data_IF_213277763342
#
_entry.id   IF_213277763342
#
_cell.length_a   1.000
_cell.length_b   1.000
_cell.length_c   1.000
_cell.angle_alpha   90.00
_cell.angle_beta   90.00
_cell.angle_gamma   90.00
#
_symmetry.space_group_name_H-M   'P 1'
#
loop_
_entity.id
_entity.type
_entity.pdbx_description
1 polymer ?
#
# COMPACT_ATOMS: atom_id res chain seq x y z
N UNK A 1 -14.46 22.26 -85.62
CA UNK A 1 -15.12 22.26 -83.96
C UNK A 1 -14.20 20.94 -83.79
N UNK A 2 -13.53 21.28 -82.54
CA UNK A 2 -12.96 19.90 -81.81
C UNK A 2 -11.65 18.94 -82.37
N UNK A 3 -10.70 18.98 -81.60
CA UNK A 3 -9.53 18.81 -81.94
C UNK A 3 -9.65 17.33 -82.46
N UNK A 4 -8.82 16.51 -83.31
CA UNK A 4 -7.70 15.54 -83.74
C UNK A 4 -6.86 15.63 -82.70
N UNK A 5 -6.28 13.99 -82.89
CA UNK A 5 -6.15 12.81 -82.93
C UNK A 5 -5.33 12.04 -82.58
N UNK A 6 -4.74 10.36 -82.04
CA UNK A 6 -3.69 10.33 -81.21
C UNK A 6 -2.47 9.31 -81.91
N UNK A 7 -1.78 9.06 -81.40
CA UNK A 7 -0.62 7.98 -82.03
C UNK A 7 0.59 8.47 -82.65
N UNK A 8 2.03 7.83 -82.96
CA UNK A 8 2.76 6.71 -82.78
C UNK A 8 3.54 7.06 -82.66
N UNK A 9 4.56 5.89 -82.00
CA UNK A 9 5.92 5.91 -81.71
C UNK A 9 6.97 5.34 -82.33
N UNK A 10 8.22 5.22 -82.42
CA UNK A 10 9.59 4.76 -82.76
C UNK A 10 10.77 5.47 -82.26
N UNK A 11 11.78 4.99 -82.09
CA UNK A 11 12.76 3.59 -82.49
C UNK A 11 13.69 3.69 -81.11
N UNK A 12 14.09 2.74 -81.35
CA UNK A 12 15.31 2.01 -80.00
C UNK A 12 16.33 2.50 -80.26
N UNK A 13 17.42 2.79 -79.87
CA UNK A 13 19.18 2.40 -79.53
C UNK A 13 19.94 2.60 -78.51
N UNK A 14 19.82 1.95 -77.56
CA UNK A 14 21.20 1.44 -76.42
C UNK A 14 22.26 1.85 -76.75
N UNK A 15 22.81 2.29 -75.44
CA UNK A 15 24.35 1.62 -74.97
C UNK A 15 25.29 2.46 -74.20
N UNK A 16 25.62 1.54 -72.73
CA UNK A 16 26.65 2.02 -71.72
C UNK A 16 26.72 3.06 -70.91
N UNK A 17 27.52 2.37 -70.23
CA UNK A 17 27.03 2.79 -68.53
C UNK A 17 27.75 4.12 -67.18
N UNK A 18 26.85 4.37 -66.35
CA UNK A 18 27.79 4.93 -65.66
C UNK A 18 27.43 4.51 -64.16
N UNK A 19 28.97 4.16 -63.65
CA UNK A 19 29.12 3.07 -62.68
C UNK A 19 29.25 4.47 -61.73
N UNK A 20 28.03 4.40 -60.75
CA UNK A 20 28.11 5.27 -59.52
C UNK A 20 28.58 4.62 -58.91
N UNK A 21 30.05 5.04 -58.35
CA UNK A 21 30.18 4.61 -57.29
C UNK A 21 30.08 5.76 -55.79
N UNK A 22 28.55 4.55 -55.24
CA UNK A 22 28.57 5.63 -53.92
C UNK A 22 29.34 5.20 -52.65
N UNK A 23 30.32 5.83 -52.73
CA UNK A 23 31.10 5.84 -51.02
C UNK A 23 29.89 5.84 -49.91
N UNK A 24 29.96 5.78 -48.97
CA UNK A 24 28.73 5.17 -47.95
C UNK A 24 30.24 5.61 -46.75
N UNK A 25 30.41 6.64 -46.66
CA UNK A 25 31.15 7.15 -45.18
C UNK A 25 30.57 7.93 -44.32
N UNK A 26 30.46 6.68 -42.83
CA UNK A 26 30.20 7.58 -41.43
C UNK A 26 28.65 7.96 -41.33
N UNK A 27 28.02 8.04 -40.25
CA UNK A 27 28.50 7.52 -39.15
C UNK A 27 27.34 6.57 -37.97
N UNK A 28 28.35 5.67 -37.60
CA UNK A 28 27.29 4.87 -36.22
C UNK A 28 27.99 5.79 -35.34
N UNK A 29 26.75 5.75 -35.21
CA UNK A 29 26.43 6.23 -33.83
C UNK A 29 25.70 5.50 -32.98
N UNK A 30 26.57 4.77 -32.41
CA UNK A 30 26.52 3.80 -30.98
C UNK A 30 26.34 4.94 -30.29
N UNK A 31 24.99 5.04 -29.69
CA UNK A 31 24.12 5.94 -28.24
C UNK A 31 24.87 5.15 -27.64
N UNK A 32 25.97 5.31 -26.97
CA UNK A 32 26.49 4.57 -25.56
C UNK A 32 25.85 4.95 -24.86
N UNK A 33 24.71 4.53 -24.03
CA UNK A 33 23.94 4.54 -22.91
C UNK A 33 24.75 4.13 -21.90
N UNK A 34 25.19 5.20 -21.34
CA UNK A 34 25.79 5.12 -19.84
C UNK A 34 25.00 3.91 -19.06
N UNK A 35 24.88 2.76 -18.77
CA UNK A 35 24.15 2.13 -18.15
C UNK A 35 24.75 3.00 -16.52
N UNK A 36 23.64 3.39 -16.19
CA UNK A 36 23.94 3.96 -15.07
C UNK A 36 23.34 2.80 -13.86
N UNK A 37 24.56 2.16 -13.31
CA UNK A 37 24.24 1.15 -12.57
C UNK A 37 23.69 1.86 -11.08
N UNK A 38 21.90 1.61 -10.81
CA UNK A 38 21.53 1.80 -9.94
C UNK A 38 22.25 1.21 -8.99
N UNK A 39 22.32 2.82 -8.34
CA UNK A 39 23.26 2.34 -6.68
C UNK A 39 22.99 1.35 -6.25
N UNK A 40 23.31 0.41 -5.12
CA UNK A 40 22.68 -1.09 -4.69
C UNK A 40 22.08 -0.25 -2.93
N UNK A 41 20.77 -0.53 -2.82
CA UNK A 41 19.80 0.13 -1.99
C UNK A 41 20.72 -0.39 -0.84
N UNK A 42 20.30 0.58 0.39
CA UNK A 42 21.05 0.58 1.99
C UNK A 42 19.81 -0.40 2.65
N UNK A 43 19.71 -1.54 3.33
CA UNK A 43 18.76 -1.57 3.79
C UNK A 43 18.73 -1.09 5.15
N UNK A 44 17.74 -0.14 5.70
CA UNK A 44 17.60 0.03 7.20
C UNK A 44 17.01 -1.13 8.29
N UNK A 45 16.09 -1.79 7.80
CA UNK A 45 15.66 -2.97 8.10
C UNK A 45 15.50 -4.08 7.16
N UNK A 46 15.49 -5.27 7.66
CA UNK A 46 15.09 -6.64 6.72
C UNK A 46 14.52 -7.99 7.79
N UNK A 47 13.60 -8.74 6.93
CA UNK A 47 13.40 -9.91 7.81
C UNK A 47 12.82 -10.61 6.55
N UNK A 48 13.40 -11.71 6.15
CA UNK A 48 13.05 -12.78 4.94
C UNK A 48 12.81 -11.65 3.88
N UNK A 49 11.68 -11.90 3.19
CA UNK A 49 11.60 -11.07 1.75
C UNK A 49 11.11 -9.46 2.47
N UNK A 50 10.62 -9.41 3.68
CA UNK A 50 10.38 -8.11 4.00
C UNK A 50 11.03 -7.28 3.94
N UNK A 51 11.20 -5.72 3.83
CA UNK A 51 12.47 -4.69 4.37
C UNK A 51 11.95 -3.35 3.89
N UNK A 52 12.65 -2.79 4.56
CA UNK A 52 12.87 -0.90 4.14
C UNK A 52 13.83 -0.67 3.68
N UNK A 53 14.41 0.11 2.79
CA UNK A 53 15.82 0.49 2.17
C UNK A 53 15.49 1.66 1.70
N UNK A 54 16.51 2.66 1.77
CA UNK A 54 17.08 3.77 1.26
C UNK A 54 17.73 3.47 -0.12
N UNK A 55 17.11 3.93 -0.91
CA UNK A 55 17.82 3.69 -2.68
C UNK A 55 17.68 5.58 -2.99
N UNK A 56 18.52 5.30 -4.42
CA UNK A 56 18.26 6.97 -4.99
C UNK A 56 17.30 7.12 -5.33
N UNK A 57 17.08 8.25 -5.87
CA UNK A 57 15.47 9.27 -6.21
C UNK A 57 15.55 8.25 -7.85
N UNK A 58 14.29 7.48 -7.77
CA UNK A 58 13.99 7.32 -9.16
C UNK A 58 13.63 8.49 -10.31
N UNK A 59 14.81 8.41 -10.99
CA UNK A 59 14.34 9.45 -12.57
C UNK A 59 13.28 9.17 -12.48
N UNK A 60 12.12 10.37 -13.12
CA UNK A 60 11.18 10.66 -14.29
C UNK A 60 11.00 12.10 -14.26
N UNK A 61 10.58 11.97 -15.43
CA UNK A 61 9.74 13.48 -16.05
C UNK A 61 9.17 14.00 -15.17
N UNK A 62 9.23 15.53 -14.73
CA UNK A 62 8.54 16.21 -13.43
C UNK A 62 9.10 15.64 -12.34
N UNK A 63 10.14 14.37 -11.83
CA UNK A 63 10.21 14.27 -10.62
C UNK A 63 10.31 15.70 -9.78
N UNK A 64 9.72 15.66 -8.40
CA UNK A 64 9.79 16.51 -7.99
C UNK A 64 11.03 16.26 -6.73
N UNK A 65 11.64 17.68 -6.44
CA UNK A 65 13.18 16.78 -5.94
C UNK A 65 12.19 16.12 -4.12
N UNK A 66 13.25 15.76 -3.46
CA UNK A 66 13.05 15.11 -1.75
C UNK A 66 13.69 16.44 -1.03
N UNK A 67 12.95 16.78 0.11
CA UNK A 67 13.63 17.64 1.12
C UNK A 67 14.43 16.88 1.93
N UNK A 68 15.29 15.95 1.79
CA UNK A 68 15.99 15.53 2.73
C UNK A 68 17.19 15.64 3.27
N UNK A 69 17.41 15.71 4.27
CA UNK A 69 17.04 14.95 5.60
C UNK A 69 15.80 15.24 6.01
N UNK A 70 14.75 15.06 6.74
CA UNK A 70 13.97 15.16 7.58
C UNK A 70 13.92 14.53 9.01
N UNK A 71 13.43 15.38 9.91
CA UNK A 71 13.17 14.27 11.10
C UNK A 71 11.05 15.04 10.96
N UNK A 72 10.57 13.24 11.67
CA UNK A 72 9.40 13.25 11.49
C UNK A 72 8.91 12.77 13.16
N UNK A 73 7.62 13.04 13.52
CA UNK A 73 7.31 12.59 14.93
C UNK A 73 6.90 10.85 14.25
N UNK A 74 7.16 10.34 14.55
CA UNK A 74 7.03 8.74 14.42
C UNK A 74 5.48 8.33 15.21
N UNK A 75 5.04 8.74 15.89
CA UNK A 75 3.50 8.84 16.44
C UNK A 75 2.70 9.32 15.71
N UNK A 76 2.91 10.50 15.05
CA UNK A 76 1.89 11.39 14.44
C UNK A 76 1.71 10.58 12.86
N UNK A 77 3.07 10.17 12.72
CA UNK A 77 3.29 9.28 11.21
C UNK A 77 2.46 7.80 11.37
N UNK A 78 3.01 7.21 12.35
CA UNK A 78 1.49 6.12 12.34
C UNK A 78 0.02 6.16 12.77
N UNK A 79 -0.11 7.17 12.91
CA UNK A 79 -1.55 7.79 13.09
C UNK A 79 -2.12 8.11 11.63
N UNK A 80 -1.55 8.82 10.96
CA UNK A 80 -1.69 9.04 9.62
C UNK A 80 -1.84 8.00 8.44
N UNK A 81 -1.01 6.70 8.71
CA UNK A 81 -0.72 5.43 8.20
C UNK A 81 -1.50 4.21 8.29
N UNK A 82 -2.37 4.90 10.04
CA UNK A 82 -3.31 3.75 10.34
C UNK A 82 -4.40 4.33 9.75
N UNK A 83 -4.73 5.52 9.63
CA UNK A 83 -6.04 5.96 8.83
C UNK A 83 -6.24 5.38 7.32
N UNK A 84 -5.44 5.10 6.94
CA UNK A 84 -5.60 4.76 5.49
C UNK A 84 -6.24 3.34 4.78
N UNK A 85 -7.30 3.41 4.01
CA UNK A 85 -8.12 2.52 4.40
C UNK A 85 -8.17 1.95 2.85
N UNK A 86 -7.88 0.32 2.39
CA UNK A 86 -7.91 -0.16 1.28
C UNK A 86 -9.53 -0.88 0.46
N UNK A 87 -9.51 -0.26 -0.28
CA UNK A 87 -11.18 -1.56 -0.89
C UNK A 87 -10.59 -2.19 -2.16
N UNK A 88 -10.11 -3.32 -1.71
CA UNK A 88 -10.09 -4.31 -3.02
C UNK A 88 -11.24 -4.10 -4.28
N UNK A 89 -11.63 -4.27 -5.44
CA UNK A 89 -12.96 -4.42 -6.39
C UNK A 89 -13.62 -5.38 -6.01
N UNK A 90 -13.12 -6.38 -5.52
CA UNK A 90 -13.31 -7.78 -5.17
C UNK A 90 -15.03 -8.14 -3.65
N UNK A 91 -14.14 -6.96 -2.78
CA UNK A 91 -14.90 -6.94 -1.50
C UNK A 91 -15.82 -5.85 -1.29
N UNK A 92 -16.33 -6.46 -0.26
CA UNK A 92 -17.50 -5.35 -0.24
C UNK A 92 -16.86 -4.35 0.96
N UNK A 93 -16.18 -4.16 1.46
CA UNK A 93 -15.98 -3.31 2.72
C UNK A 93 -14.61 -2.90 2.43
N UNK A 94 -14.46 -1.74 2.79
CA UNK A 94 -12.84 -1.23 3.23
C UNK A 94 -12.45 -1.88 4.66
N UNK A 95 -11.12 -2.15 4.17
CA UNK A 95 -10.22 -2.39 5.47
C UNK A 95 -8.97 -1.41 5.31
N UNK A 96 -8.09 -1.66 6.48
CA UNK A 96 -6.57 -0.78 7.21
C UNK A 96 -5.65 -0.81 5.86
N UNK A 97 -5.13 -0.29 5.31
CA UNK A 97 -4.31 -0.54 4.03
C UNK A 97 -3.14 -1.42 5.27
N UNK A 98 -2.86 -0.94 6.04
CA UNK A 98 -1.58 -1.60 7.00
C UNK A 98 -1.97 -2.56 8.45
N UNK A 99 -1.23 -3.52 8.62
CA UNK A 99 -1.44 -4.01 10.24
C UNK A 99 -0.75 -3.29 10.98
N UNK A 100 -1.27 -3.46 12.17
CA UNK A 100 -0.83 -3.18 13.36
C UNK A 100 0.97 -3.42 13.63
N UNK A 101 1.08 -4.68 12.95
CA UNK A 101 2.28 -5.05 13.10
C UNK A 101 3.75 -4.71 11.57
N UNK A 102 2.65 -4.21 10.66
CA UNK A 102 2.82 -3.49 9.59
C UNK A 102 3.64 -2.42 9.64
N UNK A 103 2.29 -1.51 10.47
CA UNK A 103 2.93 0.03 10.96
C UNK A 103 3.48 -0.07 12.13
N UNK A 104 3.61 -0.87 12.64
CA UNK A 104 4.63 -0.92 14.03
C UNK A 104 6.27 -0.45 13.44
N UNK A 105 6.34 -1.10 12.14
CA UNK A 105 7.87 -1.24 11.40
C UNK A 105 8.10 -0.08 10.23
N UNK A 106 7.02 -0.04 9.94
CA UNK A 106 6.75 1.28 8.62
C UNK A 106 6.71 2.44 9.19
N UNK A 107 6.15 2.91 10.87
CA UNK A 107 6.63 4.27 10.69
C UNK A 107 7.85 4.14 11.60
N UNK A 108 8.67 3.82 12.58
CA UNK A 108 9.53 3.53 13.07
C UNK A 108 10.69 3.69 11.71
N UNK A 109 10.61 2.80 10.22
CA UNK A 109 12.19 3.06 9.34
C UNK A 109 11.96 4.09 8.62
N UNK A 110 10.27 4.64 8.07
CA UNK A 110 10.21 6.04 7.47
C UNK A 110 10.99 7.37 8.41
N UNK A 111 10.95 7.19 9.86
CA UNK A 111 11.23 8.32 10.63
C UNK A 111 12.58 8.01 10.29
N UNK A 112 13.61 6.86 11.09
CA UNK A 112 15.00 6.89 10.79
C UNK A 112 15.29 7.61 9.55
N UNK A 113 15.17 6.50 8.20
CA UNK A 113 14.75 6.97 6.74
C UNK A 113 15.06 8.10 6.44
N UNK A 114 14.01 8.78 6.62
CA UNK A 114 13.86 10.11 6.26
C UNK A 114 14.91 10.83 6.86
N UNK A 115 15.06 10.55 8.04
CA UNK A 115 16.43 11.66 8.79
C UNK A 115 18.02 11.26 8.42
N UNK A 116 18.06 10.35 7.32
CA UNK A 116 19.03 9.68 7.09
C UNK A 116 19.56 10.08 6.13
N UNK A 117 18.57 10.15 4.91
CA UNK A 117 18.57 10.14 3.23
C UNK A 117 19.30 11.45 2.99
N UNK A 118 19.90 11.52 1.97
CA UNK A 118 20.56 12.24 1.75
C UNK A 118 19.65 13.43 0.41
N UNK A 119 19.47 14.23 -0.18
CA UNK A 119 18.63 14.82 -1.13
C UNK A 119 18.43 13.98 -2.49
N UNK A 120 19.09 13.04 -2.44
CA UNK A 120 19.01 12.48 -3.87
C UNK A 120 18.44 10.52 -3.73
N UNK A 121 17.85 10.54 -2.35
CA UNK A 121 17.70 9.53 -1.80
C UNK A 121 16.04 9.52 -1.27
N UNK A 122 15.23 8.37 -1.36
CA UNK A 122 14.40 7.96 -1.22
C UNK A 122 14.27 6.51 0.07
N UNK A 123 12.51 5.86 0.22
CA UNK A 123 12.65 5.03 1.07
C UNK A 123 11.67 4.22 -0.13
N UNK A 124 12.23 2.66 -0.28
CA UNK A 124 11.19 1.56 -0.45
C UNK A 124 11.05 0.74 0.48
N UNK A 125 9.70 -0.03 0.01
CA UNK A 125 9.37 -0.95 1.25
C UNK A 125 8.87 -2.31 0.77
N UNK A 126 8.95 -3.01 1.37
CA UNK A 126 7.88 -4.48 0.83
C UNK A 126 7.70 -5.03 2.36
N UNK A 127 6.24 -5.12 2.84
CA UNK A 127 5.94 -5.88 4.15
C UNK A 127 4.91 -6.81 3.71
N UNK A 128 4.61 -7.58 4.54
CA UNK A 128 4.02 -8.86 4.87
C UNK A 128 3.37 -8.90 5.95
N UNK A 129 1.69 -8.22 5.73
CA UNK A 129 0.92 -8.35 6.70
C UNK A 129 -0.43 -9.95 6.54
N UNK A 130 -0.83 -10.34 7.38
CA UNK A 130 -1.72 -11.02 7.68
C UNK A 130 -3.12 -10.04 7.27
N UNK A 131 -3.68 -9.83 6.16
CA UNK A 131 -4.92 -9.47 5.69
C UNK A 131 -6.25 -9.92 5.26
N UNK A 132 -7.28 -9.35 5.48
CA UNK A 132 -8.31 -10.50 5.41
C UNK A 132 -8.34 -10.79 3.79
N UNK A 133 -8.88 -12.52 3.46
CA UNK A 133 -9.23 -12.91 2.38
C UNK A 133 -10.53 -13.63 2.17
N UNK A 134 -10.86 -14.12 0.80
CA UNK A 134 -11.70 -15.07 0.85
C UNK A 134 -13.12 -13.93 1.04
N UNK A 135 -13.37 -12.73 1.10
CA UNK A 135 -14.63 -11.93 1.43
C UNK A 135 -14.71 -11.73 3.20
N UNK A 136 -13.49 -11.99 3.57
CA UNK A 136 -13.00 -11.54 4.80
C UNK A 136 -13.24 -12.93 5.53
N UNK A 137 -13.21 -14.26 5.37
CA UNK A 137 -13.28 -15.10 6.28
C UNK A 137 -12.37 -16.06 6.10
N UNK A 138 -11.45 -15.12 5.89
CA UNK A 138 -10.10 -15.96 6.21
C UNK A 138 -9.20 -14.93 6.35
N UNK A 139 -7.86 -15.14 6.77
CA UNK A 139 -6.86 -13.84 7.18
C UNK A 139 -5.42 -14.80 5.76
N UNK A 140 -4.96 -13.96 5.15
CA UNK A 140 -3.87 -14.54 4.18
C UNK A 140 -2.56 -13.75 4.63
N UNK A 141 -1.44 -14.33 4.52
CA UNK A 141 -0.43 -13.57 4.02
C UNK A 141 -0.26 -12.70 2.43
N UNK A 142 -0.17 -11.52 2.76
CA UNK A 142 -0.28 -10.51 1.60
C UNK A 142 0.42 -9.30 1.66
N UNK A 143 1.19 -9.09 0.83
CA UNK A 143 2.54 -8.02 0.33
C UNK A 143 1.43 -6.66 0.17
N UNK A 144 2.51 -5.39 0.95
CA UNK A 144 2.27 -4.48 0.36
C UNK A 144 3.60 -3.79 0.12
N UNK A 145 3.90 -2.91 -0.86
CA UNK A 145 5.18 -2.62 -1.41
C UNK A 145 4.93 -1.10 -1.69
N UNK A 146 5.82 0.08 -1.31
CA UNK A 146 6.16 1.08 -1.51
C UNK A 146 7.19 1.99 -1.49
N UNK A 147 6.93 3.06 -2.28
CA UNK A 147 7.92 4.54 -2.08
C UNK A 147 7.56 5.55 -1.31
N UNK A 148 8.35 6.16 -0.59
CA UNK A 148 8.57 6.62 0.57
C UNK A 148 9.69 7.93 0.27
N UNK A 149 9.02 9.48 0.27
CA UNK A 149 9.57 10.34 0.69
C UNK A 149 8.67 11.65 1.16
N UNK A 150 9.56 12.46 0.98
CA UNK A 150 9.40 13.61 1.83
C UNK A 150 9.31 15.01 1.10
N UNK A 151 8.28 16.07 0.78
CA UNK A 151 8.65 16.98 -0.48
C UNK A 151 7.48 17.96 -0.02
N UNK A 152 7.67 19.25 -0.02
CA UNK A 152 6.77 20.09 0.15
C UNK A 152 6.13 20.15 1.18
N UNK A 153 6.92 19.77 2.50
CA UNK A 153 6.27 19.85 3.90
C UNK A 153 5.40 18.86 4.15
N UNK A 154 5.36 17.42 2.94
CA UNK A 154 4.42 16.49 3.51
C UNK A 154 5.26 14.97 3.11
N UNK A 155 4.85 14.28 3.21
CA UNK A 155 5.23 13.12 3.20
C UNK A 155 4.16 12.16 2.04
N UNK A 156 5.00 11.50 0.94
CA UNK A 156 4.52 11.67 -0.38
C UNK A 156 5.04 9.66 -0.08
N UNK A 157 3.82 8.72 -0.81
CA UNK A 157 3.79 7.39 -0.60
C UNK A 157 3.13 7.01 -1.85
N UNK A 158 4.01 6.10 -2.63
CA UNK A 158 3.27 5.58 -3.84
C UNK A 158 3.47 4.11 -3.36
N UNK A 159 2.18 3.62 -3.72
CA UNK A 159 1.88 2.37 -3.50
C UNK A 159 2.16 1.49 -4.85
N UNK A 160 3.10 0.28 -4.90
CA UNK A 160 3.18 -0.52 -6.01
C UNK A 160 2.52 -2.04 -5.99
N UNK A 161 2.40 -2.45 -4.73
CA UNK A 161 1.36 -3.75 -4.39
C UNK A 161 0.94 -3.62 -3.41
N UNK A 162 -0.02 -3.19 -3.46
CA UNK A 162 -1.61 -3.66 -2.22
C UNK A 162 -1.75 -5.14 -2.33
N UNK A 163 -1.81 -5.14 -1.29
CA UNK A 163 -2.94 -6.61 -0.32
C UNK A 163 -2.85 -8.25 -1.38
N UNK A 164 -1.36 -7.57 -2.18
CA UNK A 164 -1.11 -8.97 -3.05
C UNK A 164 -0.42 -10.25 -2.50
N UNK A 165 -1.63 -11.74 -2.83
CA UNK A 165 -1.14 -12.86 -2.14
C UNK A 165 0.02 -13.43 -2.29
N UNK A 166 0.88 -14.18 -1.34
CA UNK A 166 2.11 -14.66 -1.46
C UNK A 166 1.64 -15.92 -2.03
N UNK A 167 2.13 -16.56 -3.42
CA UNK A 167 2.13 -17.64 -3.37
C UNK A 167 3.33 -18.73 -2.66
N UNK A 168 2.71 -19.92 -2.04
CA UNK A 168 3.61 -21.00 -1.72
C UNK A 168 5.04 -21.17 -2.40
N UNK A 169 4.96 -20.88 -3.42
CA UNK A 169 5.87 -21.05 -5.01
C UNK A 169 6.56 -20.31 -5.00
N UNK A 170 6.49 -19.16 -4.96
CA UNK A 170 6.94 -17.63 -5.30
C UNK A 170 8.39 -17.57 -5.18
N UNK A 171 8.75 -17.45 -6.42
CA UNK A 171 10.55 -17.33 -5.54
C UNK A 171 10.61 -15.78 -6.64
N UNK A 172 11.18 -15.03 -5.37
CA UNK A 172 11.37 -13.70 -5.08
C UNK A 172 12.72 -13.10 -5.99
N UNK A 173 13.34 -14.03 -6.72
CA UNK A 173 14.46 -13.69 -7.87
C UNK A 173 13.50 -13.83 -9.04
N UNK A 174 12.62 -14.65 -9.58
CA UNK A 174 11.97 -14.71 -10.27
C UNK A 174 10.57 -13.31 -10.30
N UNK A 175 10.68 -12.96 -9.29
CA UNK A 175 9.00 -12.52 -8.63
C UNK A 175 9.42 -11.50 -7.63
N UNK A 176 10.09 -10.19 -8.31
CA UNK A 176 10.91 -9.20 -7.12
C UNK A 176 9.60 -8.34 -6.51
N UNK A 177 9.29 -7.98 -5.52
CA UNK A 177 8.16 -7.23 -5.10
C UNK A 177 8.88 -5.99 -5.86
N UNK A 178 7.98 -5.26 -6.38
CA UNK A 178 8.38 -3.90 -6.81
C UNK A 178 7.61 -2.77 -6.12
N UNK A 179 8.28 -1.67 -6.11
CA UNK A 179 8.13 -0.23 -5.23
C UNK A 179 7.02 0.43 -5.94
N UNK A 180 6.12 0.87 -5.19
CA UNK A 180 5.76 1.91 -6.28
C UNK A 180 6.20 2.91 -7.09
N UNK A 181 6.03 3.78 -8.06
CA UNK A 181 6.79 4.62 -9.29
C UNK A 181 6.72 6.01 -8.91
N UNK A 182 7.60 6.92 -9.20
CA UNK A 182 7.02 7.82 -9.22
C UNK A 182 6.82 8.39 -10.98
N UNK A 183 7.18 7.88 -12.26
CA UNK A 183 6.63 7.75 -13.52
C UNK A 183 5.13 7.42 -13.56
N UNK A 184 4.86 5.98 -13.72
CA UNK A 184 3.94 5.29 -14.27
C UNK A 184 2.98 4.55 -12.40
N UNK A 185 1.38 4.77 -12.84
CA UNK A 185 0.64 4.09 -11.81
C UNK A 185 1.04 2.43 -11.63
N UNK A 186 0.30 2.43 -10.07
CA UNK A 186 0.48 0.79 -10.23
C UNK A 186 -1.04 0.43 -11.01
N UNK A 187 -0.30 -0.67 -10.95
CA UNK A 187 -1.68 -1.67 -11.81
C UNK A 187 -2.58 -2.62 -10.90
N UNK A 188 -2.74 -2.64 -9.29
CA UNK A 188 -3.87 -3.18 -8.73
C UNK A 188 -5.24 -2.86 -8.65
N UNK A 189 -6.28 -3.73 -8.57
CA UNK A 189 -7.71 -3.72 -8.57
C UNK A 189 -8.07 -3.44 -7.18
N UNK A 190 -7.78 -2.21 -6.78
CA UNK A 190 -8.63 -1.34 -5.89
C UNK A 190 -8.60 0.09 -5.91
N UNK A 191 -8.66 0.30 -4.62
CA UNK A 191 -8.47 1.97 -4.50
C UNK A 191 -8.24 2.13 -3.17
N UNK A 192 -7.29 3.07 -2.69
CA UNK A 192 -7.15 3.81 -1.45
C UNK A 192 -7.58 4.71 -1.07
N UNK A 193 -8.06 4.75 0.26
CA UNK A 193 -8.97 5.95 0.71
C UNK A 193 -7.97 6.31 1.69
N UNK A 194 -8.06 7.89 1.80
CA UNK A 194 -7.29 8.89 2.40
C UNK A 194 -8.04 9.92 3.00
N UNK A 195 -8.67 10.06 4.58
CA UNK A 195 -9.57 10.64 4.97
C UNK A 195 -8.87 12.61 4.97
N UNK A 196 -9.39 13.54 4.46
CA UNK A 196 -9.27 15.00 3.73
C UNK A 196 -8.14 15.57 4.71
N UNK A 197 -8.50 15.65 6.04
CA UNK A 197 -7.83 15.53 7.40
C UNK A 197 -6.23 15.41 6.62
N UNK A 198 -5.91 13.96 6.69
CA UNK A 198 -4.55 13.26 6.83
C UNK A 198 -4.15 13.43 5.88
N UNK A 199 -4.54 13.59 4.12
CA UNK A 199 -4.18 14.23 3.03
C UNK A 199 -4.97 14.21 1.88
N UNK A 200 -4.41 13.76 0.93
CA UNK A 200 -4.76 13.79 -0.35
C UNK A 200 -4.58 12.89 -1.39
N UNK A 201 -4.87 12.12 -2.79
CA UNK A 201 -4.57 11.79 -3.50
C UNK A 201 -4.18 12.53 -4.84
N UNK A 202 -3.10 12.39 -5.08
CA UNK A 202 -2.53 12.67 -6.74
C UNK A 202 -2.53 11.81 -7.56
N UNK A 203 -2.48 10.77 -7.37
CA UNK A 203 -2.82 9.59 -8.11
C UNK A 203 -3.27 8.60 -7.49
N UNK A 204 -3.86 7.84 -8.58
CA UNK A 204 -4.67 6.08 -7.82
C UNK A 204 -3.64 5.50 -6.21
N UNK A 205 -2.34 5.50 -6.62
CA UNK A 205 -1.58 4.91 -6.00
C UNK A 205 -0.61 6.07 -5.45
N UNK A 206 -0.71 7.28 -5.42
CA UNK A 206 0.13 8.36 -4.94
C UNK A 206 -0.69 9.04 -4.33
N UNK A 207 -0.18 8.73 -2.80
CA UNK A 207 -1.00 9.19 -1.33
C UNK A 207 0.19 11.05 -0.89
N UNK A 208 -0.57 11.92 -0.69
CA UNK A 208 0.31 12.84 0.10
C UNK A 208 -0.08 13.48 1.16
N UNK A 209 0.21 12.86 2.19
CA UNK A 209 0.22 12.73 3.80
C UNK A 209 0.44 13.80 4.30
N UNK A 210 -0.33 14.54 5.01
CA UNK A 210 0.12 15.43 6.00
C UNK A 210 0.97 14.95 7.15
N UNK A 211 2.03 15.24 7.59
CA UNK A 211 2.64 14.62 8.77
C UNK A 211 1.90 15.71 10.55
N UNK A 212 1.27 16.20 10.13
CA UNK A 212 1.34 17.20 10.98
C UNK A 212 -0.40 17.27 11.34
N UNK A 213 -0.91 16.53 10.68
CA UNK A 213 -2.38 16.07 10.92
C UNK A 213 -2.90 14.77 11.02
N UNK A 214 -3.06 14.61 12.40
CA UNK A 214 -4.41 14.00 13.32
C UNK A 214 -4.24 14.10 14.79
N UNK A 215 -5.20 15.02 15.40
CA UNK A 215 -5.38 15.10 16.53
C UNK A 215 -5.18 13.67 17.19
N UNK A 216 -4.85 13.23 18.41
CA UNK A 216 -5.16 12.73 19.47
C UNK A 216 -6.52 12.33 19.77
N UNK A 217 -7.26 11.14 19.83
CA UNK A 217 -8.23 10.82 20.29
C UNK A 217 -7.66 10.50 21.92
N UNK A 218 -8.63 11.50 23.04
CA UNK A 218 -8.05 11.57 24.08
C UNK A 218 -7.56 10.08 24.79
N UNK A 219 -6.55 9.84 25.50
CA UNK A 219 -6.50 8.80 26.24
C UNK A 219 -7.10 9.44 27.20
N UNK A 220 -8.21 8.40 27.38
CA UNK A 220 -8.74 9.35 28.87
C UNK A 220 -7.60 8.37 30.20
N UNK A 221 -6.99 9.04 30.42
CA UNK A 221 -6.00 9.25 31.60
C UNK A 221 -7.22 8.99 32.94
N UNK A 222 -6.85 8.44 34.27
CA UNK A 222 -7.06 8.36 35.34
C UNK A 222 -7.27 9.75 35.43
N UNK A 223 -8.21 10.38 36.20
CA UNK A 223 -8.23 11.45 36.73
C UNK A 223 -7.60 11.34 38.15
N UNK A 224 -6.08 12.35 38.27
CA UNK A 224 -5.10 11.98 39.66
C UNK A 224 -6.31 13.71 39.53
N UNK A 225 -7.23 12.88 41.16
CA UNK A 225 -8.00 13.42 42.02
C UNK A 225 -7.01 14.39 42.83
N UNK A 226 -6.60 15.60 42.79
CA UNK A 226 -6.03 17.05 43.60
C UNK A 226 -7.17 17.21 44.83
N UNK A 227 -5.99 16.63 45.80
CA UNK A 227 -6.50 16.42 47.09
C UNK A 227 -6.41 18.11 47.50
N UNK A 228 -7.73 18.50 47.78
CA UNK A 228 -7.72 19.31 49.23
C UNK A 228 -8.59 18.81 50.20
N UNK A 229 -7.65 18.86 51.65
CA UNK A 229 -8.43 19.19 53.10
C UNK A 229 -8.18 20.36 53.66
N UNK A 230 -9.02 21.03 54.25
CA UNK A 230 -9.90 20.67 55.27
C UNK A 230 -10.77 21.68 55.24
N UNK A 231 -12.06 21.27 55.83
CA UNK A 231 -13.24 22.02 57.26
C UNK A 231 -13.84 21.07 57.41
N UNK A 232 -14.44 20.11 58.33
CA UNK A 232 -15.39 20.19 58.93
C UNK A 232 -16.64 20.22 59.23
N UNK A 233 -17.60 19.33 58.93
CA UNK A 233 -18.98 19.48 59.96
C UNK A 233 -19.98 18.64 59.75
N UNK A 234 -20.23 17.88 60.56
CA UNK A 234 -21.23 16.80 60.64
C UNK A 234 -21.90 15.51 59.82
N UNK A 235 -22.26 14.90 60.75
CA UNK A 235 -22.76 13.54 60.11
C UNK A 235 -24.20 13.45 61.15
N UNK A 236 -25.05 12.71 60.73
CA UNK A 236 -25.63 11.59 59.80
C UNK A 236 -27.01 11.52 59.33
N UNK A 237 -27.32 10.58 58.33
CA UNK A 237 -28.27 9.44 58.69
C UNK A 237 -28.55 8.68 57.25
N UNK A 238 -28.85 7.43 57.95
CA UNK A 238 -28.93 6.17 57.14
C UNK A 238 -30.12 5.95 55.92
N UNK A 239 -29.91 4.87 54.93
CA UNK A 239 -30.84 4.22 54.04
C UNK A 239 -30.30 3.30 53.08
N UNK A 240 -30.52 2.17 52.95
CA UNK A 240 -29.98 1.14 51.86
C UNK A 240 -31.24 1.19 50.50
N UNK A 241 -31.01 1.55 49.76
CA UNK A 241 -31.39 0.58 48.42
C UNK A 241 -30.33 0.14 47.36
N UNK A 242 -30.52 -0.97 48.21
CA UNK A 242 -30.44 -2.23 46.71
C UNK A 242 -30.55 -1.72 44.87
N UNK A 243 -29.91 -1.67 44.52
CA UNK A 243 -30.54 -1.99 42.87
C UNK A 243 -28.73 -2.50 41.52
N UNK A 244 -29.42 -3.14 41.19
CA UNK A 244 -28.67 -4.40 40.45
C UNK A 244 -27.92 -3.92 38.89
N UNK A 245 -26.87 -4.39 38.59
CA UNK A 245 -26.32 -3.96 37.33
C UNK A 245 -27.00 -4.70 36.11
N UNK A 246 -27.17 -3.89 35.60
CA UNK A 246 -27.51 -3.95 33.89
C UNK A 246 -26.57 -4.74 32.99
N UNK A 247 -26.98 -5.96 32.63
CA UNK A 247 -25.96 -6.78 31.74
C UNK A 247 -26.69 -6.68 30.43
N UNK A 248 -25.89 -6.24 29.44
CA UNK A 248 -26.59 -6.51 27.77
C UNK A 248 -25.39 -7.73 27.62
N UNK A 249 -26.35 -8.51 26.53
CA UNK A 249 -25.73 -9.42 25.53
C UNK A 249 -25.44 -10.97 25.53
N UNK A 250 -26.81 -11.76 25.97
CA UNK A 250 -26.63 -12.73 25.85
C UNK A 250 -27.20 -13.65 24.28
N UNK A 251 -27.69 -12.92 24.09
CA UNK A 251 -28.61 -13.32 22.64
C UNK A 251 -28.34 -12.87 21.14
N UNK A 252 -27.32 -11.90 20.93
CA UNK A 252 -27.12 -11.43 19.76
C UNK A 252 -25.39 -12.54 19.61
N UNK A 253 -24.69 -13.01 20.12
CA UNK A 253 -23.59 -13.96 20.05
C UNK A 253 -23.86 -15.44 19.47
N UNK A 254 -24.98 -15.88 19.95
CA UNK A 254 -25.77 -16.92 19.84
C UNK A 254 -26.25 -16.63 18.08
N UNK A 255 -27.06 -16.24 17.70
CA UNK A 255 -27.12 -15.66 16.11
C UNK A 255 -26.02 -15.81 15.43
N UNK A 256 -24.91 -14.73 15.65
CA UNK A 256 -23.83 -14.72 14.99
C UNK A 256 -23.41 -15.90 14.57
N UNK A 257 -23.66 -17.08 15.68
CA UNK A 257 -22.77 -18.28 15.73
C UNK A 257 -23.32 -19.01 14.22
N UNK A 258 -24.69 -19.34 14.60
CA UNK A 258 -25.70 -19.93 13.95
C UNK A 258 -25.59 -20.04 12.76
N UNK A 259 -25.59 -17.69 12.16
CA UNK A 259 -24.84 -18.23 10.91
C UNK A 259 -23.96 -18.50 10.15
N UNK A 260 -22.57 -18.07 10.61
CA UNK A 260 -21.65 -18.85 10.96
C UNK A 260 -21.73 -20.34 10.54
N UNK A 261 -22.38 -20.81 11.04
CA UNK A 261 -22.30 -22.35 10.77
C UNK A 261 -23.32 -22.67 9.31
N UNK A 262 -24.17 -22.30 9.24
CA UNK A 262 -25.00 -22.30 8.05
C UNK A 262 -23.81 -22.26 6.96
N UNK A 263 -23.37 -20.83 6.80
CA UNK A 263 -22.46 -20.57 5.82
C UNK A 263 -21.09 -21.28 5.45
N UNK A 264 -20.88 -22.34 6.65
CA UNK A 264 -19.58 -22.92 6.22
C UNK A 264 -20.24 -24.20 6.19
N UNK A 265 -21.32 -24.69 6.15
CA UNK A 265 -22.17 -25.86 5.94
C UNK A 265 -22.64 -25.66 3.95
N UNK A 266 -22.58 -24.41 3.37
CA UNK A 266 -22.60 -24.08 2.15
C UNK A 266 -21.35 -24.02 1.58
N UNK A 267 -20.47 -23.55 2.01
CA UNK A 267 -18.92 -24.21 1.13
C UNK A 267 -18.71 -25.14 0.92
N UNK A 268 -18.43 -25.86 2.21
CA UNK A 268 -18.75 -27.21 1.77
C UNK A 268 -19.32 -27.99 0.71
N UNK A 269 -20.73 -27.86 0.97
CA UNK A 269 -21.61 -29.12 0.05
C UNK A 269 -21.16 -28.04 -1.73
N UNK A 270 -20.79 -26.78 -1.59
CA UNK A 270 -20.35 -26.32 -3.08
C UNK A 270 -18.95 -26.47 -3.58
N UNK A 271 -18.25 -27.51 -2.64
CA UNK A 271 -17.00 -27.77 -3.02
C UNK A 271 -15.54 -27.21 -2.69
N UNK A 272 -15.83 -25.81 -2.37
CA UNK A 272 -14.98 -24.55 -2.07
C UNK A 272 -13.89 -25.04 -0.53
N UNK A 273 -14.68 -25.71 -0.02
CA UNK A 273 -13.85 -26.68 0.82
C UNK A 273 -13.66 -27.49 1.25
N UNK A 274 -12.35 -28.04 2.03
CA UNK A 274 -12.21 -29.70 2.50
C UNK A 274 -13.08 -30.04 3.59
N UNK A 275 -13.30 -31.72 3.74
CA UNK A 275 -13.71 -31.98 4.90
C UNK A 275 -12.72 -31.87 6.04
N UNK A 276 -11.77 -31.91 5.61
CA UNK A 276 -10.50 -31.32 6.83
C UNK A 276 -10.81 -30.03 7.33
N UNK A 277 -10.37 -28.97 6.63
CA UNK A 277 -11.21 -27.73 6.56
C UNK A 277 -12.44 -27.30 7.27
N UNK A 278 -13.52 -28.10 6.85
CA UNK A 278 -15.17 -27.71 7.36
C UNK A 278 -15.06 -28.24 8.88
N UNK A 279 -13.84 -29.27 9.43
CA UNK A 279 -14.35 -30.08 10.45
C UNK A 279 -13.54 -29.27 11.72
N UNK A 280 -11.90 -28.74 11.47
CA UNK A 280 -11.37 -27.77 12.11
C UNK A 280 -12.51 -26.68 12.28
N UNK A 281 -12.86 -25.94 11.11
CA UNK A 281 -13.70 -24.28 11.41
C UNK A 281 -14.72 -24.80 12.27
N UNK A 282 -15.55 -25.65 11.89
CA UNK A 282 -16.84 -25.78 13.07
C UNK A 282 -16.12 -26.29 14.40
N UNK A 283 -15.14 -27.01 14.66
CA UNK A 283 -14.77 -27.27 16.33
C UNK A 283 -14.46 -25.66 17.01
N UNK A 284 -13.69 -25.04 15.71
CA UNK A 284 -13.32 -23.48 16.10
C UNK A 284 -14.97 -22.70 16.31
N UNK A 285 -15.53 -22.39 15.83
CA UNK A 285 -16.80 -21.89 16.29
C UNK A 285 -17.73 -22.22 17.21
N UNK A 286 -17.86 -23.74 17.63
CA UNK A 286 -18.00 -24.14 18.24
C UNK A 286 -17.37 -23.95 20.08
N UNK A 287 -16.26 -24.10 19.77
CA UNK A 287 -15.47 -23.97 20.78
C UNK A 287 -15.87 -21.92 21.63
N UNK A 288 -16.26 -21.49 20.67
CA UNK A 288 -16.50 -19.88 21.30
C UNK A 288 -18.27 -20.00 21.79
N UNK A 289 -18.39 -20.84 21.78
CA UNK A 289 -20.11 -20.95 22.95
C UNK A 289 -19.59 -20.49 24.22
#
# INVERSE_FOLDING_TARGET
>A
MNSAIPGVPRLIANRLPILLIVVMMGICGCAHQPTIASAPATYLWQSGDQFVALVPTEQSPGSVPSDHPVSLGQDRLRGALASLEWQDSADVKPVQLLTDYELSILAEQITVGLAKAAPGEELVFALIGNHPAFMGLAKRPQVTTGRVFYSQGRVNLILGMVHEELGKNDDRRLQPFVPGSRGAPAGFAGQVTVLPEVGEKRRADWLIINPAAVIPLPKQLPSLGTVPTPAIDAVPVAGPERGTPQQPGRTDKGKRIEERLILLNDLKEKGLITEQEYRTKRQEILGDI
#
